data_IF_024877079559
#
_entry.id   IF_024877079559
#
_cell.length_a   1.000
_cell.length_b   1.000
_cell.length_c   1.000
_cell.angle_alpha   90.00
_cell.angle_beta   90.00
_cell.angle_gamma   90.00
#
_symmetry.space_group_name_H-M   'P 1'
#
loop_
_entity.id
_entity.type
_entity.pdbx_description
1 polymer ?
#
# COMPACT_ATOMS: atom_id res chain seq x y z
N UNK A 1 -9.95 11.61 1.68
CA UNK A 1 -8.82 11.34 1.17
C UNK A 1 -9.10 10.57 -0.10
N UNK A 2 -9.70 8.70 0.13
CA UNK A 2 -10.30 8.36 -0.63
C UNK A 2 -11.18 8.20 -2.04
N UNK A 3 -12.26 9.31 -1.38
CA UNK A 3 -13.27 9.79 -2.47
C UNK A 3 -12.45 11.03 -3.45
N UNK A 4 -11.16 11.38 -2.79
CA UNK A 4 -11.18 12.71 -3.58
C UNK A 4 -9.86 12.00 -4.68
N UNK A 5 -9.21 10.79 -4.41
CA UNK A 5 -8.10 10.07 -4.79
C UNK A 5 -9.08 9.47 -6.27
N UNK A 6 -10.26 8.94 -5.96
CA UNK A 6 -10.76 8.28 -7.24
C UNK A 6 -11.57 9.47 -8.19
N UNK A 7 -11.88 10.66 -7.88
CA UNK A 7 -12.23 11.74 -8.48
C UNK A 7 -11.09 12.06 -9.20
N UNK A 8 -10.01 12.41 -8.71
CA UNK A 8 -8.71 12.49 -9.62
C UNK A 8 -8.31 11.21 -10.52
N UNK A 9 -8.61 10.38 -10.47
CA UNK A 9 -8.63 8.82 -11.68
C UNK A 9 -9.43 8.99 -12.32
N UNK A 10 -9.66 9.43 -13.58
CA UNK A 10 -10.80 9.20 -14.35
C UNK A 10 -11.71 7.68 -14.60
N UNK A 11 -12.21 7.68 -14.04
CA UNK A 11 -13.58 6.79 -13.83
C UNK A 11 -13.70 5.76 -15.01
N UNK A 12 -13.26 4.66 -14.70
CA UNK A 12 -13.81 3.30 -16.07
C UNK A 12 -15.39 3.49 -16.64
N UNK A 13 -15.24 3.88 -17.75
CA UNK A 13 -16.76 3.66 -18.48
C UNK A 13 -17.55 2.32 -18.14
N UNK A 14 -16.48 1.34 -18.09
CA UNK A 14 -17.40 -0.09 -18.03
C UNK A 14 -16.17 -0.42 -16.27
N UNK A 15 -17.34 -0.04 -15.27
CA UNK A 15 -16.18 -0.82 -13.75
C UNK A 15 -16.45 -2.50 -14.22
N UNK A 16 -14.96 -2.88 -13.52
CA UNK A 16 -15.19 -4.33 -13.12
C UNK A 16 -15.93 -4.79 -12.32
N UNK A 17 -16.72 -5.73 -12.45
CA UNK A 17 -17.56 -6.54 -11.47
C UNK A 17 -16.45 -6.37 -9.63
N UNK A 18 -17.14 -6.28 -8.58
CA UNK A 18 -16.32 -6.11 -7.17
C UNK A 18 -15.29 -7.35 -6.96
N UNK A 19 -16.05 -8.76 -7.05
CA UNK A 19 -15.44 -9.62 -6.74
C UNK A 19 -14.23 -10.08 -8.19
N UNK A 20 -14.64 -9.96 -9.34
CA UNK A 20 -13.40 -10.05 -10.03
C UNK A 20 -12.51 -9.02 -9.69
N UNK A 21 -12.90 -7.55 -9.59
CA UNK A 21 -12.01 -6.45 -9.23
C UNK A 21 -10.60 -7.11 -7.75
N UNK A 22 -11.69 -7.58 -6.93
CA UNK A 22 -11.35 -8.37 -5.49
C UNK A 22 -9.84 -9.51 -5.37
N UNK A 23 -10.72 -10.65 -6.71
CA UNK A 23 -9.93 -10.97 -7.21
C UNK A 23 -8.67 -10.62 -8.06
N UNK A 24 -9.03 -9.61 -8.91
CA UNK A 24 -7.40 -9.68 -9.55
C UNK A 24 -6.88 -8.88 -8.68
N UNK A 25 -6.86 -8.04 -7.86
CA UNK A 25 -5.84 -7.24 -7.00
C UNK A 25 -5.01 -8.70 -5.69
N UNK A 26 -6.12 -9.80 -5.07
CA UNK A 26 -5.66 -10.87 -4.19
C UNK A 26 -4.14 -11.94 -5.31
N UNK A 27 -4.49 -11.70 -6.76
CA UNK A 27 -3.64 -12.48 -6.97
C UNK A 27 -2.88 -11.35 -7.79
N UNK A 28 -2.70 -10.13 -7.85
CA UNK A 28 -2.03 -9.10 -7.86
C UNK A 28 -0.98 -9.13 -6.60
N UNK A 29 -0.99 -8.91 -5.51
CA UNK A 29 -0.59 -9.18 -4.18
C UNK A 29 -0.02 -10.25 -3.56
N UNK A 30 -0.28 -11.36 -4.56
CA UNK A 30 -0.18 -12.93 -4.21
C UNK A 30 1.72 -13.02 -5.34
N UNK A 31 1.52 -12.80 -6.40
CA UNK A 31 2.53 -12.40 -7.54
C UNK A 31 3.44 -11.57 -7.02
N UNK A 32 3.74 -10.48 -6.20
CA UNK A 32 4.31 -9.43 -5.76
C UNK A 32 4.94 -9.83 -3.95
N UNK A 33 6.13 -9.59 -3.71
CA UNK A 33 6.56 -9.51 -2.20
C UNK A 33 6.89 -8.37 -1.65
N UNK A 34 6.98 -7.31 -2.66
CA UNK A 34 7.59 -5.87 -1.97
C UNK A 34 6.87 -4.73 -2.32
N UNK A 35 7.06 -4.00 -1.33
CA UNK A 35 5.30 -2.76 -1.01
C UNK A 35 6.88 -1.62 -1.08
N UNK A 36 6.05 -0.16 -1.19
CA UNK A 36 6.72 0.73 -0.70
C UNK A 36 5.63 1.46 0.49
N UNK A 37 6.46 1.70 1.46
CA UNK A 37 5.67 2.40 2.98
C UNK A 37 6.16 3.43 3.17
N UNK A 38 4.94 4.48 3.00
CA UNK A 38 5.16 5.71 3.47
C UNK A 38 4.56 5.91 4.69
N UNK A 39 5.38 6.07 5.83
CA UNK A 39 5.82 6.98 6.98
C UNK A 39 5.14 8.14 7.45
N UNK A 40 4.95 9.14 8.01
CA UNK A 40 5.11 10.05 8.42
C UNK A 40 4.55 11.22 9.81
N UNK A 41 5.31 11.92 10.26
CA UNK A 41 4.73 12.74 11.36
C UNK A 41 5.18 14.20 11.20
N UNK A 42 4.13 14.92 11.59
CA UNK A 42 4.20 16.52 11.58
C UNK A 42 4.52 16.67 10.21
N UNK A 43 5.32 17.49 9.95
CA UNK A 43 6.14 17.82 8.74
C UNK A 43 7.25 16.69 8.24
N UNK A 44 7.10 15.75 8.72
CA UNK A 44 8.03 15.13 8.11
C UNK A 44 7.46 13.67 7.68
N UNK A 45 8.14 12.87 6.25
CA UNK A 45 7.46 11.91 5.56
C UNK A 45 8.74 11.05 5.50
N UNK A 46 8.43 9.40 5.10
CA UNK A 46 10.18 8.74 4.55
C UNK A 46 9.32 7.61 3.70
N UNK A 47 9.72 7.61 2.60
CA UNK A 47 9.36 5.82 1.91
C UNK A 47 10.30 5.44 1.86
N UNK A 48 9.93 3.70 2.55
CA UNK A 48 10.89 2.94 2.31
C UNK A 48 10.61 1.49 1.71
N UNK A 49 11.16 0.96 0.81
CA UNK A 49 11.01 0.16 0.43
C UNK A 49 11.03 -0.81 1.16
N UNK A 50 10.43 -1.85 0.97
CA UNK A 50 10.02 -3.23 1.96
C UNK A 50 9.53 -4.87 1.37
N UNK A 51 9.62 -5.80 1.90
CA UNK A 51 9.43 -6.89 1.81
C UNK A 51 8.25 -7.32 2.26
N UNK A 52 6.98 -7.79 2.02
CA UNK A 52 5.73 -8.26 2.39
C UNK A 52 5.31 -9.42 2.15
N UNK A 53 4.76 -10.27 3.40
CA UNK A 53 4.16 -11.37 3.56
C UNK A 53 2.80 -11.16 3.34
N UNK A 54 1.82 -12.44 3.04
CA UNK A 54 0.08 -11.84 2.42
C UNK A 54 -0.14 -13.07 3.26
N UNK A 55 -0.74 -12.72 4.21
CA UNK A 55 -1.42 -13.71 5.10
C UNK A 55 -3.28 -13.02 5.23
N UNK A 56 -4.06 -14.05 4.84
CA UNK A 56 -5.81 -14.09 5.59
C UNK A 56 -6.02 -12.64 5.63
N UNK A 57 -5.27 -11.93 3.84
CA UNK A 57 -5.97 -10.41 3.27
C UNK A 57 -5.25 -9.34 3.95
N UNK A 58 -4.23 -9.79 4.96
CA UNK A 58 -3.50 -8.90 5.25
C UNK A 58 -1.73 -8.62 5.22
N UNK A 59 -0.65 -7.66 4.86
CA UNK A 59 -0.05 -7.51 4.55
C UNK A 59 0.77 -8.11 5.73
N UNK A 60 1.98 -8.34 5.88
CA UNK A 60 2.44 -8.72 7.33
C UNK A 60 3.69 -8.12 6.83
N UNK A 61 5.21 -7.25 7.54
CA UNK A 61 5.83 -6.51 7.02
C UNK A 61 6.89 -6.86 8.18
N UNK A 62 8.27 -7.58 8.00
CA UNK A 62 9.08 -7.81 9.05
C UNK A 62 10.25 -7.09 8.54
N UNK A 63 10.90 -6.03 9.27
CA UNK A 63 11.64 -4.60 9.32
C UNK A 63 12.40 -4.32 10.37
N UNK A 64 13.53 -4.17 10.34
CA UNK A 64 14.60 -3.47 11.30
C UNK A 64 14.96 -2.11 11.10
N UNK A 65 15.35 -1.24 11.78
CA UNK A 65 15.81 0.07 12.10
C UNK A 65 15.80 0.76 10.96
N UNK A 66 16.42 2.31 10.87
CA UNK A 66 15.80 3.48 10.28
C UNK A 66 15.00 4.03 10.42
N UNK A 67 14.51 5.50 9.33
CA UNK A 67 13.30 6.45 10.14
C UNK A 67 12.03 6.15 10.29
N UNK A 68 11.86 4.80 9.26
CA UNK A 68 10.57 4.61 9.08
C UNK A 68 9.75 3.87 10.84
N UNK A 69 10.60 3.94 11.90
CA UNK A 69 9.80 3.33 13.05
C UNK A 69 9.27 5.10 13.49
N UNK A 70 10.60 6.37 13.46
CA UNK A 70 9.45 7.49 13.70
C UNK A 70 8.45 7.67 13.31
N UNK A 71 8.04 7.49 12.30
CA UNK A 71 6.51 7.94 11.49
C UNK A 71 5.82 6.99 12.14
N UNK A 72 5.96 5.58 12.08
CA UNK A 72 4.70 4.57 12.90
C UNK A 72 5.05 4.90 14.22
N UNK A 73 5.74 5.26 15.35
CA UNK A 73 5.61 5.62 16.84
C UNK A 73 5.12 6.37 17.13
N UNK A 74 5.22 7.77 16.19
CA UNK A 74 4.30 9.05 16.76
C UNK A 74 3.13 8.81 15.63
N UNK A 75 2.67 8.36 15.13
CA UNK A 75 1.59 8.34 13.43
C UNK A 75 1.53 7.09 13.19
N UNK A 76 0.17 6.07 13.54
CA UNK A 76 -0.39 5.04 13.00
C UNK A 76 -1.08 5.00 11.68
N UNK A 77 -1.17 6.27 11.13
CA UNK A 77 -1.52 6.14 9.74
C UNK A 77 -0.23 5.97 8.48
N UNK A 78 -0.86 5.45 8.19
CA UNK A 78 0.59 4.58 6.73
C UNK A 78 -0.32 4.34 5.63
N UNK A 79 0.74 4.56 4.30
CA UNK A 79 0.39 4.41 3.29
C UNK A 79 1.00 3.35 2.50
N UNK A 80 0.53 2.44 1.77
CA UNK A 80 1.87 1.30 1.17
C UNK A 80 1.08 1.34 -0.41
N UNK A 81 2.28 1.18 -1.16
CA UNK A 81 2.44 1.07 -2.52
C UNK A 81 2.29 -0.02 -2.92
N UNK A 82 2.20 -1.45 -3.86
CA UNK A 82 2.71 -2.32 -4.75
C UNK A 82 2.44 -1.95 -5.82
N UNK A 83 3.58 -2.50 -6.80
CA UNK A 83 3.50 -2.01 -8.44
C UNK A 83 4.40 -2.95 -8.84
N UNK A 84 4.43 -3.18 -10.29
CA UNK A 84 4.81 -3.74 -11.48
C UNK A 84 6.51 -3.35 -11.30
N UNK A 85 7.61 -4.00 -11.60
CA UNK A 85 9.07 -3.52 -11.93
C UNK A 85 8.77 -2.97 -13.40
N UNK A 86 9.60 -1.77 -13.60
CA UNK A 86 10.36 -0.98 -14.62
C UNK A 86 10.84 -1.73 -15.32
#
# INVERSE_FOLDING_TARGET
AAELIAKAFCPPEAPMPTDALKARIDDFLAAHNTLALATGCGNWVRCTPLEYLRVNGALYILTEGGLKFKGIWWNGAISAAVYDSY
#
